data_IF_383481140021
#
_entry.id   IF_383481140021
#
_cell.length_a   1.000
_cell.length_b   1.000
_cell.length_c   1.000
_cell.angle_alpha   90.00
_cell.angle_beta   90.00
_cell.angle_gamma   90.00
#
_symmetry.space_group_name_H-M   'P 1'
#
loop_
_entity.id
_entity.type
_entity.pdbx_description
1 polymer ?
#
# COMPACT_ATOMS: atom_id res chain seq x y z
N UNK A 1 14.28 3.53 51.89
CA UNK A 1 14.62 3.57 51.09
C UNK A 1 13.23 3.24 49.73
N UNK A 2 13.05 3.91 49.59
CA UNK A 2 11.56 3.94 48.30
C UNK A 2 12.46 3.52 47.21
N UNK A 3 12.07 2.32 46.44
CA UNK A 3 12.35 1.81 44.97
C UNK A 3 11.69 2.06 44.32
N UNK A 4 11.95 3.41 43.58
CA UNK A 4 11.27 4.04 42.32
C UNK A 4 11.07 3.18 41.07
N UNK A 5 10.37 2.18 40.32
CA UNK A 5 10.26 1.31 39.33
C UNK A 5 10.01 2.31 38.52
N UNK A 6 11.04 2.52 37.36
CA UNK A 6 10.70 3.03 36.10
C UNK A 6 9.94 2.12 35.47
N UNK A 7 8.96 2.46 35.14
CA UNK A 7 8.41 1.59 33.66
C UNK A 7 8.50 2.21 32.51
N UNK A 8 9.23 1.92 31.74
CA UNK A 8 9.38 2.09 30.43
C UNK A 8 8.19 1.72 29.66
N UNK A 9 7.46 2.31 29.20
CA UNK A 9 6.51 2.05 28.07
C UNK A 9 7.27 2.69 27.37
N UNK A 10 7.50 0.96 26.31
CA UNK A 10 8.30 1.00 25.13
C UNK A 10 6.66 1.70 24.12
N UNK A 11 6.46 2.72 23.63
CA UNK A 11 5.35 2.81 22.45
C UNK A 11 6.10 2.78 21.34
N UNK A 12 5.42 1.38 21.13
CA UNK A 12 5.53 0.93 19.38
C UNK A 12 4.99 1.64 18.48
N UNK A 13 5.56 2.62 18.59
CA UNK A 13 5.05 3.29 17.24
C UNK A 13 4.94 2.43 16.48
N UNK A 14 4.19 1.86 15.51
CA UNK A 14 4.01 1.06 14.19
C UNK A 14 3.70 1.88 13.04
N UNK A 15 4.90 1.89 12.51
CA UNK A 15 5.46 2.95 11.13
C UNK A 15 3.86 1.94 10.07
N UNK A 16 3.13 3.07 10.34
CA UNK A 16 2.05 3.07 9.44
C UNK A 16 2.79 3.09 7.91
N UNK A 17 2.68 1.96 6.71
CA UNK A 17 2.58 2.58 6.21
C UNK A 17 1.20 2.68 5.23
N UNK A 18 1.34 4.15 4.56
CA UNK A 18 0.02 4.97 3.98
C UNK A 18 0.23 4.04 2.63
N UNK A 19 -1.12 3.70 2.50
CA UNK A 19 -1.26 3.81 0.85
C UNK A 19 -1.37 4.72 -0.33
N UNK A 20 -0.79 6.00 0.19
CA UNK A 20 -0.61 7.13 -0.37
C UNK A 20 0.49 7.09 -2.09
N UNK A 21 0.10 7.27 -2.80
CA UNK A 21 0.43 6.95 -4.13
C UNK A 21 2.12 8.06 -4.34
N UNK A 22 3.26 6.75 -4.59
CA UNK A 22 4.24 7.43 -4.50
C UNK A 22 4.80 8.06 -6.40
N UNK A 23 4.91 8.83 -5.72
CA UNK A 23 5.29 9.74 -7.61
C UNK A 23 6.80 9.63 -7.84
N UNK A 24 7.18 8.64 -8.73
CA UNK A 24 8.10 8.93 -9.15
C UNK A 24 8.50 9.31 -10.61
N UNK A 25 9.99 9.96 -10.73
CA UNK A 25 10.74 9.85 -12.12
C UNK A 25 11.78 9.11 -12.45
N UNK A 26 12.20 8.93 -13.47
CA UNK A 26 12.80 8.34 -13.94
C UNK A 26 14.25 9.52 -13.69
N UNK A 27 15.55 9.38 -13.82
CA UNK A 27 16.92 10.67 -14.15
C UNK A 27 17.73 9.92 -14.74
N UNK A 28 17.63 8.99 -15.35
CA UNK A 28 19.21 8.06 -16.50
C UNK A 28 18.43 8.66 -17.42
N UNK A 29 16.72 8.49 -17.93
CA UNK A 29 16.62 8.62 -19.29
C UNK A 29 16.75 8.99 -19.98
N UNK A 30 17.02 9.07 -21.70
CA UNK A 30 16.98 9.93 -22.47
C UNK A 30 15.64 10.56 -22.65
N UNK A 31 14.58 10.06 -22.45
CA UNK A 31 13.08 11.31 -22.20
C UNK A 31 12.79 10.29 -20.92
N UNK A 32 12.53 11.77 -19.86
CA UNK A 32 12.01 11.35 -18.88
C UNK A 32 10.80 10.68 -18.93
N UNK A 33 10.26 9.95 -17.70
CA UNK A 33 8.96 9.67 -17.53
C UNK A 33 9.18 9.66 -15.98
N UNK A 34 7.41 9.79 -15.94
CA UNK A 34 6.86 10.01 -14.39
C UNK A 34 6.03 8.77 -14.91
N UNK A 35 5.75 8.61 -12.91
CA UNK A 35 4.45 7.50 -12.73
C UNK A 35 3.85 7.49 -11.26
N UNK A 36 2.94 7.39 -10.90
CA UNK A 36 2.46 6.64 -9.61
C UNK A 36 2.46 5.62 -9.46
N UNK A 37 2.91 5.33 -8.22
CA UNK A 37 3.17 3.79 -7.66
C UNK A 37 2.05 4.04 -6.39
N UNK A 38 1.18 3.24 -6.34
CA UNK A 38 0.67 2.77 -5.19
C UNK A 38 0.30 1.24 -4.80
N UNK A 39 0.33 0.90 -3.69
CA UNK A 39 0.88 -0.48 -3.07
C UNK A 39 0.01 -0.63 -1.64
N UNK A 40 -0.42 -1.84 -1.47
CA UNK A 40 -0.70 -1.47 0.18
C UNK A 40 0.47 -2.13 1.00
N UNK A 41 0.34 -2.88 2.01
CA UNK A 41 0.95 -3.90 2.98
C UNK A 41 1.71 -5.28 2.13
N UNK A 42 2.60 -5.31 2.82
CA UNK A 42 3.22 -6.18 1.89
C UNK A 42 3.88 -6.25 0.49
N UNK A 43 3.44 -4.78 -0.14
CA UNK A 43 3.82 -4.62 -1.35
C UNK A 43 2.01 -4.78 -2.49
N UNK A 44 1.18 -5.65 -1.69
CA UNK A 44 0.32 -6.09 -2.38
C UNK A 44 -0.63 -5.07 -2.83
N UNK A 45 -1.82 -5.50 -3.77
CA UNK A 45 -2.48 -4.65 -4.67
C UNK A 45 -1.92 -3.75 -5.23
N UNK A 46 -0.78 -3.68 -5.55
CA UNK A 46 0.33 -2.77 -6.17
C UNK A 46 0.13 -2.49 -7.98
N UNK A 47 -0.06 -1.72 -8.12
CA UNK A 47 0.33 -1.10 -9.54
C UNK A 47 0.44 0.30 -10.19
N UNK A 48 1.03 0.52 -11.19
CA UNK A 48 1.52 2.00 -11.51
C UNK A 48 0.60 2.59 -12.68
N UNK A 49 0.75 4.13 -12.88
CA UNK A 49 0.38 4.53 -13.72
C UNK A 49 1.47 6.00 -14.20
N UNK A 50 1.44 5.96 -15.04
CA UNK A 50 2.25 6.72 -16.25
C UNK A 50 1.47 8.22 -16.30
N UNK A 51 2.27 9.08 -16.37
CA UNK A 51 1.79 10.35 -16.47
C UNK A 51 1.38 10.22 -17.46
N UNK A 52 0.10 11.38 -17.79
CA UNK A 52 -0.79 11.09 -19.11
C UNK A 52 -1.12 10.29 -19.08
N UNK A 53 -1.16 9.13 -19.05
CA UNK A 53 -1.59 7.59 -18.67
C UNK A 53 -3.19 7.28 -17.96
N UNK A 54 -4.47 7.17 -18.70
CA UNK A 54 -5.33 6.23 -18.07
C UNK A 54 -5.06 4.87 -17.63
N UNK A 55 -4.35 4.08 -18.30
CA UNK A 55 -4.36 2.68 -18.38
C UNK A 55 -3.64 2.44 -16.70
N UNK A 56 -3.76 1.66 -15.99
CA UNK A 56 -2.86 1.55 -14.63
C UNK A 56 -2.43 -0.20 -15.28
N UNK A 57 -0.99 -0.45 -14.81
CA UNK A 57 -0.46 -1.72 -15.09
C UNK A 57 -0.21 -2.08 -13.85
N UNK A 58 -0.81 -3.53 -13.76
CA UNK A 58 -0.26 -4.12 -12.61
C UNK A 58 0.51 -4.19 -12.11
N UNK A 59 0.91 -4.70 -10.92
CA UNK A 59 2.57 -4.80 -10.51
C UNK A 59 2.28 -6.16 -9.26
N UNK A 60 2.60 -7.39 -10.33
CA UNK A 60 2.57 -8.88 -9.16
C UNK A 60 3.90 -8.64 -8.13
N UNK A 61 3.82 -9.15 -6.78
CA UNK A 61 4.55 -8.82 -5.61
C UNK A 61 5.92 -10.34 -6.18
N UNK A 62 7.19 -9.73 -6.37
CA UNK A 62 8.20 -10.91 -6.69
C UNK A 62 8.62 -11.06 -5.75
N UNK A 63 8.64 -10.06 -4.14
CA UNK A 63 9.57 -10.51 -3.09
C UNK A 63 8.65 -9.10 -2.00
N UNK A 64 9.15 -9.60 -1.07
CA UNK A 64 9.31 -8.36 -0.21
C UNK A 64 9.52 -9.32 1.39
N UNK A 65 10.54 -8.31 1.59
CA UNK A 65 11.48 -8.21 2.81
C UNK A 65 11.56 -7.38 3.98
N UNK A 66 10.46 -7.49 5.49
CA UNK A 66 10.75 -6.34 6.44
C UNK A 66 12.03 -6.65 7.25
N UNK A 67 13.01 -5.46 7.12
CA UNK A 67 14.17 -5.31 8.12
C UNK A 67 13.99 -4.50 9.26
N UNK A 68 14.06 -5.25 10.48
CA UNK A 68 13.92 -4.15 11.62
C UNK A 68 15.33 -4.09 12.47
N UNK A 69 16.57 -4.88 12.18
CA UNK A 69 17.50 -5.00 12.74
C UNK A 69 19.04 -4.54 11.93
N UNK A 70 19.00 -4.86 10.68
CA UNK A 70 20.28 -3.88 10.37
C UNK A 70 20.23 -2.32 10.60
N UNK A 71 19.63 -1.86 10.91
CA UNK A 71 20.04 -0.03 11.29
C UNK A 71 20.35 0.65 12.75
N UNK A 72 20.29 -0.72 13.81
CA UNK A 72 20.30 -0.54 15.79
C UNK A 72 19.19 -0.65 16.12
N UNK A 73 19.31 -0.48 17.57
CA UNK A 73 18.15 0.52 18.13
C UNK A 73 17.92 2.08 17.84
N UNK A 74 16.48 2.30 17.66
CA UNK A 74 15.48 3.69 17.14
C UNK A 74 15.91 3.70 16.01
N UNK A 75 16.29 2.76 14.66
CA UNK A 75 16.33 3.30 13.52
C UNK A 75 15.52 2.57 12.78
N UNK A 76 14.48 3.32 11.75
CA UNK A 76 13.39 2.67 10.93
C UNK A 76 13.73 1.54 10.45
N UNK A 77 12.53 0.49 10.57
CA UNK A 77 12.31 -0.54 9.62
C UNK A 77 12.76 -0.11 8.03
N UNK A 78 12.99 -0.93 7.59
CA UNK A 78 13.25 -1.10 5.63
C UNK A 78 12.50 -2.40 5.50
N UNK A 79 12.15 -1.27 4.44
CA UNK A 79 10.58 -2.40 3.91
C UNK A 79 11.55 -2.31 2.02
N UNK A 80 11.83 -3.63 1.59
CA UNK A 80 12.58 -4.15 0.91
C UNK A 80 11.36 -4.66 -0.27
N UNK A 81 10.66 -4.21 -1.53
CA UNK A 81 9.69 -4.65 -2.19
C UNK A 81 10.93 -4.91 -3.52
N UNK A 82 10.07 -6.12 -4.35
CA UNK A 82 10.36 -6.17 -5.65
C UNK A 82 8.97 -6.34 -6.12
N UNK A 83 8.75 -6.13 -7.53
CA UNK A 83 7.68 -6.12 -8.18
C UNK A 83 8.03 -6.63 -9.59
N UNK A 84 7.31 -7.48 -10.33
CA UNK A 84 7.12 -7.56 -11.75
C UNK A 84 6.08 -7.02 -12.52
N UNK A 85 6.57 -5.70 -13.01
CA UNK A 85 5.35 -5.30 -14.21
C UNK A 85 4.39 -6.05 -14.98
N UNK A 86 2.95 -6.20 -15.01
CA UNK A 86 2.29 -6.88 -15.81
C UNK A 86 1.75 -6.08 -17.09
N UNK A 87 2.24 -5.97 -18.38
CA UNK A 87 1.22 -5.51 -19.48
C UNK A 87 0.69 -6.52 -20.27
N UNK A 88 -0.82 -6.55 -20.16
CA UNK A 88 -1.41 -7.40 -20.98
C UNK A 88 -1.03 -9.23 -20.53
N UNK A 89 -0.70 -9.04 -19.09
CA UNK A 89 -0.65 -10.74 -18.64
C UNK A 89 0.76 -10.87 -18.79
N UNK A 90 1.43 -10.31 -19.57
CA UNK A 90 3.29 -10.78 -19.99
C UNK A 90 3.78 -10.07 -18.89
N UNK A 91 4.97 -10.61 -18.65
CA UNK A 91 6.02 -9.62 -17.84
C UNK A 91 6.63 -8.65 -18.80
N UNK A 92 6.73 -7.29 -18.68
CA UNK A 92 7.39 -6.29 -19.15
C UNK A 92 8.71 -5.45 -17.88
N UNK A 93 8.73 -6.00 -17.51
CA UNK A 93 10.09 -5.25 -16.28
C UNK A 93 10.06 -5.49 -14.93
N UNK A 94 11.02 -4.88 -13.94
CA UNK A 94 10.57 -5.44 -12.48
C UNK A 94 11.59 -3.94 -11.56
N UNK A 95 10.33 -3.16 -10.68
CA UNK A 95 10.56 -2.32 -10.02
C UNK A 95 11.20 -2.76 -8.73
N UNK A 96 12.15 -1.89 -8.25
CA UNK A 96 12.63 -2.70 -6.71
C UNK A 96 12.90 -1.32 -6.30
N UNK A 97 12.70 -1.16 -4.94
CA UNK A 97 12.33 -0.21 -3.76
C UNK A 97 13.03 -0.01 -2.38
N UNK A 98 13.47 0.82 -1.74
CA UNK A 98 13.79 0.42 -0.43
C UNK A 98 12.89 1.98 0.16
N UNK A 99 12.35 1.51 1.16
CA UNK A 99 11.58 2.79 2.03
C UNK A 99 11.95 2.32 3.07
N UNK A 100 11.84 3.63 3.96
CA UNK A 100 12.19 3.44 5.58
C UNK A 100 10.83 4.67 5.85
N UNK A 101 10.27 3.82 6.57
CA UNK A 101 9.11 5.28 7.11
C UNK A 101 8.23 5.46 6.02
N UNK A 102 8.30 6.83 5.44
CA UNK A 102 7.43 7.96 4.52
C UNK A 102 9.31 8.25 3.52
N UNK A 103 9.80 8.06 3.24
CA UNK A 103 11.33 8.13 3.09
C UNK A 103 11.63 7.14 1.87
N UNK A 104 11.61 7.41 0.65
CA UNK A 104 11.93 6.38 -0.47
C UNK A 104 13.28 6.32 -0.37
N UNK A 105 14.42 5.70 -0.41
CA UNK A 105 15.84 5.74 -0.21
C UNK A 105 16.80 5.31 -1.26
N UNK A 106 15.76 4.56 -2.17
CA UNK A 106 16.29 3.81 -3.27
C UNK A 106 14.90 3.07 -4.57
N UNK A 107 15.10 3.42 -5.53
CA UNK A 107 13.86 2.83 -6.57
C UNK A 107 14.22 2.91 -7.56
N UNK A 108 14.30 1.55 -8.60
CA UNK A 108 15.15 1.26 -9.88
C UNK A 108 13.67 0.38 -10.71
N UNK A 109 13.64 0.87 -12.02
CA UNK A 109 12.98 0.07 -12.63
C UNK A 109 14.08 -0.52 -13.77
N UNK A 110 13.96 -1.57 -14.18
CA UNK A 110 14.64 -3.10 -15.35
C UNK A 110 13.52 -3.54 -16.11
N UNK A 111 13.45 -2.86 -17.17
CA UNK A 111 12.69 -3.18 -18.62
C UNK A 111 13.25 -4.45 -18.99
N UNK A 112 12.44 -5.06 -19.37
CA UNK A 112 12.47 -7.03 -19.25
C UNK A 112 13.08 -6.92 -20.82
N UNK A 113 13.01 -6.15 -21.77
CA UNK A 113 12.84 -5.77 -23.38
C UNK A 113 14.76 -6.15 -24.10
N UNK A 114 15.46 -4.99 -23.10
CA UNK A 114 16.86 -4.52 -23.80
C UNK A 114 17.82 -4.84 -21.85
N UNK A 115 17.11 -5.12 -20.88
CA UNK A 115 17.57 -5.04 -19.71
C UNK A 115 18.06 -3.63 -18.97
N UNK A 116 17.66 -2.54 -20.00
CA UNK A 116 17.43 -1.50 -19.53
C UNK A 116 17.38 -0.92 -17.87
N UNK A 117 18.08 -0.39 -17.54
CA UNK A 117 18.27 0.85 -15.93
C UNK A 117 17.80 1.36 -15.98
N UNK A 118 16.87 1.72 -14.96
CA UNK A 118 16.37 3.52 -14.94
C UNK A 118 16.36 3.94 -13.29
N UNK A 119 17.09 4.92 -12.65
CA UNK A 119 16.44 4.97 -11.22
C UNK A 119 15.82 5.87 -11.55
N UNK A 120 15.02 5.64 -10.55
CA UNK A 120 14.24 7.00 -10.04
C UNK A 120 14.22 7.17 -9.21
N UNK A 121 13.39 8.75 -8.86
CA UNK A 121 13.84 9.54 -7.55
C UNK A 121 12.53 9.84 -6.93
N UNK A 122 12.16 10.19 -5.95
CA UNK A 122 10.86 10.25 -5.45
C UNK A 122 10.48 11.98 -5.87
N UNK A 123 9.31 12.16 -6.26
CA UNK A 123 8.94 13.69 -6.69
C UNK A 123 8.84 14.36 -5.28
N UNK A 124 8.99 15.13 -4.55
CA UNK A 124 8.00 15.88 -3.70
C UNK A 124 6.96 16.80 -4.02
N UNK A 125 5.73 16.11 -4.43
CA UNK A 125 4.97 16.56 -4.55
C UNK A 125 4.53 17.33 -3.06
N UNK A 126 4.06 18.48 -3.47
CA UNK A 126 3.28 19.28 -2.13
C UNK A 126 2.07 18.08 -2.03
N UNK A 127 2.12 17.61 -1.54
CA UNK A 127 0.99 16.22 -0.81
C UNK A 127 0.23 16.66 -1.13
N UNK A 128 -1.00 16.02 -1.84
CA UNK A 128 -2.53 16.43 -2.11
C UNK A 128 -2.74 15.50 -0.37
N UNK A 129 -2.91 16.33 1.08
CA UNK A 129 -3.06 15.27 2.01
C UNK A 129 -4.33 14.59 1.60
N UNK A 130 -5.24 15.29 0.60
CA UNK A 130 -6.73 14.59 0.59
C UNK A 130 -6.46 13.47 -0.60
N UNK A 131 -5.72 13.04 -1.12
CA UNK A 131 -5.92 11.77 -2.24
C UNK A 131 -6.42 10.17 -1.31
N UNK A 132 -6.86 9.79 -2.41
CA UNK A 132 -7.76 8.22 -2.09
C UNK A 132 -6.49 7.20 -2.27
N UNK A 133 -6.18 6.54 -1.53
CA UNK A 133 -5.77 5.31 -1.26
C UNK A 133 -5.63 4.51 -2.01
N UNK A 134 -5.50 3.80 -2.63
CA UNK A 134 -6.09 2.71 -4.33
C UNK A 134 -4.77 1.42 -4.41
N UNK A 135 -5.60 0.28 -4.47
CA UNK A 135 -5.26 -0.91 -4.65
C UNK A 135 -5.78 -1.73 -5.75
N UNK A 136 -4.82 -2.56 -6.67
CA UNK A 136 -5.42 -2.99 -7.96
C UNK A 136 -5.61 -4.60 -7.09
N UNK A 137 -6.85 -5.36 -6.52
CA UNK A 137 -6.34 -6.21 -6.24
C UNK A 137 -7.80 -7.32 -6.87
N UNK A 138 -7.05 -8.41 -7.25
CA UNK A 138 -7.82 -9.22 -8.00
C UNK A 138 -8.10 -8.51 -9.68
N UNK A 139 -7.61 -7.59 -10.05
CA UNK A 139 -7.99 -7.05 -11.06
C UNK A 139 -9.30 -5.83 -10.66
N UNK A 140 -9.91 -5.60 -9.52
CA UNK A 140 -10.90 -4.98 -8.70
C UNK A 140 -9.72 -3.95 -8.48
N UNK A 141 -10.28 -2.59 -8.94
CA UNK A 141 -9.83 -1.12 -8.38
C UNK A 141 -10.36 -0.68 -7.03
N UNK A 142 -9.59 -0.40 -5.89
CA UNK A 142 -10.41 0.06 -4.71
C UNK A 142 -9.60 1.03 -4.29
N UNK A 143 -11.00 1.88 -3.68
CA UNK A 143 -10.26 3.58 -3.89
C UNK A 143 -11.14 3.96 -2.06
N UNK A 144 -10.79 3.74 -1.84
CA UNK A 144 -10.91 4.94 -0.25
C UNK A 144 -9.79 6.17 0.10
N UNK A 145 -10.74 6.76 1.58
CA UNK A 145 -9.46 8.01 2.45
C UNK A 145 -9.34 7.32 3.47
N UNK A 146 -8.25 7.96 3.67
CA UNK A 146 -7.88 7.39 5.80
C UNK A 146 -8.61 8.61 6.20
N UNK A 147 -8.64 9.55 6.01
CA UNK A 147 -8.74 10.73 7.26
C UNK A 147 -10.00 11.83 7.09
N UNK A 148 -10.24 11.59 5.66
CA UNK A 148 -11.13 12.88 5.56
C UNK A 148 -13.10 12.00 5.14
N UNK A 149 -12.99 10.72 4.99
CA UNK A 149 -14.74 10.30 4.88
C UNK A 149 -14.49 8.71 4.88
N UNK A 150 -15.40 8.09 4.99
CA UNK A 150 -15.84 6.48 5.29
C UNK A 150 -16.31 5.90 4.25
N UNK A 151 -16.18 6.69 3.04
CA UNK A 151 -16.20 5.92 1.56
C UNK A 151 -15.43 5.13 1.15
N UNK A 152 -15.85 3.90 0.76
CA UNK A 152 -14.79 2.73 0.15
C UNK A 152 -15.96 2.51 -1.40
N UNK A 153 -14.52 2.68 -2.44
CA UNK A 153 -15.14 2.58 -3.88
C UNK A 153 -14.66 1.09 -4.29
N UNK A 154 -15.17 0.41 -4.86
CA UNK A 154 -14.63 -0.69 -5.57
C UNK A 154 -15.06 -1.02 -7.18
N UNK A 155 -14.55 -0.71 -7.86
CA UNK A 155 -14.60 -1.33 -9.41
C UNK A 155 -14.26 -2.25 -10.21
N UNK A 156 -15.05 -2.97 -10.65
CA UNK A 156 -14.72 -4.24 -11.09
C UNK A 156 -14.29 -4.20 -12.68
N UNK A 157 -13.51 -5.02 -13.28
CA UNK A 157 -13.00 -5.25 -14.59
C UNK A 157 -14.78 -4.91 -15.78
N UNK A 158 -15.67 -5.44 -15.27
CA UNK A 158 -16.70 -5.62 -15.80
C UNK A 158 -17.46 -4.04 -15.64
N UNK A 159 -16.99 -3.18 -15.18
CA UNK A 159 -17.50 -1.84 -15.14
C UNK A 159 -18.66 -1.63 -14.06
N UNK A 160 -18.73 -3.10 -13.19
CA UNK A 160 -19.60 -2.69 -12.00
C UNK A 160 -19.12 -1.98 -11.17
N UNK A 161 -19.93 -1.55 -10.31
CA UNK A 161 -19.12 -0.81 -8.62
C UNK A 161 -20.05 -0.97 -7.75
N UNK A 162 -19.01 -1.04 -7.05
CA UNK A 162 -19.20 -1.03 -4.97
C UNK A 162 -19.23 0.13 -4.51
N UNK A 163 -19.96 0.40 -3.54
CA UNK A 163 -19.92 1.37 -3.00
C UNK A 163 -20.35 0.62 -1.50
N UNK A 164 -19.56 1.10 -0.22
CA UNK A 164 -19.34 0.75 0.80
C UNK A 164 -19.25 1.98 2.02
N UNK A 165 -19.33 2.63 2.90
CA UNK A 165 -19.47 3.32 3.96
C UNK A 165 -18.62 2.49 4.56
N UNK A 166 -17.29 2.61 5.27
CA UNK A 166 -16.13 2.09 6.39
C UNK A 166 -16.88 2.65 7.63
N UNK A 167 -16.58 2.25 8.76
CA UNK A 167 -16.64 3.01 9.97
C UNK A 167 -15.46 3.77 10.10
N UNK A 168 -16.05 4.96 10.68
CA UNK A 168 -15.51 5.98 11.11
C UNK A 168 -15.15 6.14 12.38
N UNK A 169 -13.43 6.30 12.03
CA UNK A 169 -12.75 6.36 13.46
C UNK A 169 -13.80 7.26 14.82
N UNK A 170 -13.50 7.17 15.79
CA UNK A 170 -14.05 7.72 17.25
C UNK A 170 -13.19 9.40 17.83
N UNK A 171 -12.34 9.22 16.57
CA UNK A 171 -11.03 10.14 16.91
C UNK A 171 -10.69 11.13 15.71
N UNK A 172 -10.46 12.12 15.45
CA UNK A 172 -10.28 13.12 14.35
C UNK A 172 -8.54 12.21 13.95
N UNK A 173 -7.63 12.25 14.99
CA UNK A 173 -6.48 12.01 15.18
C UNK A 173 -6.19 10.64 14.20
N UNK A 174 -7.19 9.54 14.73
CA UNK A 174 -7.27 8.12 13.96
C UNK A 174 -6.91 7.72 12.81
N UNK A 175 -5.98 7.04 12.38
CA UNK A 175 -6.60 6.72 10.73
C UNK A 175 -6.89 5.56 10.65
N UNK A 176 -7.70 5.29 9.39
CA UNK A 176 -8.11 3.94 9.01
C UNK A 176 -7.03 3.34 8.41
N UNK A 177 -6.88 2.22 9.03
CA UNK A 177 -5.47 1.02 8.48
C UNK A 177 -6.47 0.18 7.34
N UNK A 178 -5.40 -0.22 6.31
CA UNK A 178 -6.09 -1.10 5.24
C UNK A 178 -5.03 -2.28 5.45
N UNK A 179 -5.61 -3.78 5.70
CA UNK A 179 -5.11 -4.75 5.59
C UNK A 179 -5.36 -5.66 4.73
N UNK A 180 -4.46 -6.05 3.44
CA UNK A 180 -4.80 -7.22 2.50
C UNK A 180 -4.34 -8.39 3.06
N UNK A 181 -4.50 -9.41 3.34
CA UNK A 181 -4.46 -10.81 3.42
C UNK A 181 -5.63 -12.27 3.01
N UNK A 182 -5.36 -12.89 3.02
CA UNK A 182 -6.37 -13.98 3.26
C UNK A 182 -7.20 -14.35 4.00
N UNK A 183 -8.17 -14.02 4.60
CA UNK A 183 -9.08 -14.02 6.04
C UNK A 183 -9.92 -15.49 5.82
N UNK A 184 -10.22 -15.79 4.51
CA UNK A 184 -11.19 -16.95 4.36
C UNK A 184 -10.15 -18.61 4.50
N UNK A 185 -9.01 -18.03 4.23
CA UNK A 185 -8.11 -19.47 4.03
C UNK A 185 -8.05 -20.37 2.91
N UNK A 186 -8.73 -19.66 1.57
CA UNK A 186 -9.42 -19.85 0.41
C UNK A 186 -7.99 -19.39 -0.47
N UNK A 187 -7.09 -18.96 -0.26
CA UNK A 187 -5.90 -19.12 -1.50
C UNK A 187 -5.99 -17.50 -2.05
N UNK A 188 -7.15 -16.49 -1.29
CA UNK A 188 -7.19 -15.29 -2.06
C UNK A 188 -7.14 -14.43 -1.35
N UNK A 189 -6.17 -13.49 -1.46
CA UNK A 189 -6.11 -12.12 -0.86
C UNK A 189 -7.71 -11.14 -0.69
N UNK A 190 -8.15 -11.42 0.75
CA UNK A 190 -9.16 -9.85 0.88
C UNK A 190 -8.85 -8.88 1.49
N UNK A 191 -9.82 -7.87 1.94
CA UNK A 191 -9.35 -6.38 2.25
C UNK A 191 -10.14 -6.08 3.46
N UNK A 192 -9.39 -6.20 4.51
CA UNK A 192 -10.13 -5.78 6.15
C UNK A 192 -9.58 -4.41 6.30
N UNK A 193 -10.84 -3.52 7.08
CA UNK A 193 -10.11 -2.07 7.63
C UNK A 193 -10.51 -2.32 8.74
N UNK A 194 -9.64 -1.51 9.63
CA UNK A 194 -9.20 -1.63 10.72
C UNK A 194 -9.90 -0.51 11.49
N UNK A 195 -10.49 0.26 12.62
CA UNK A 195 -10.99 0.99 13.52
C UNK A 195 -9.40 1.13 14.51
N UNK A 196 -8.49 1.98 14.94
CA UNK A 196 -8.00 1.92 16.30
C UNK A 196 -9.16 2.17 17.15
N UNK A 197 -8.90 1.27 18.67
CA UNK A 197 -9.94 1.69 19.39
C UNK A 197 -9.01 3.03 20.31
N UNK A 198 -9.78 3.26 20.30
CA UNK A 198 -9.62 4.78 21.25
C UNK A 198 -9.76 5.11 22.82
N UNK A 199 -9.89 3.36 23.24
CA UNK A 199 -10.33 2.73 24.32
C UNK A 199 -8.88 2.12 25.19
N UNK A 200 -7.66 2.21 25.26
CA UNK A 200 -7.00 1.54 25.97
C UNK A 200 -5.79 0.18 24.95
N UNK A 201 -6.27 0.16 24.01
CA UNK A 201 -5.36 -0.80 22.94
C UNK A 201 -5.72 -1.83 23.37
N UNK A 202 -6.69 -2.76 23.49
CA UNK A 202 -7.27 -4.20 24.01
C UNK A 202 -7.82 -4.79 22.44
N UNK A 203 -8.49 -3.78 22.07
CA UNK A 203 -9.30 -4.45 20.53
C UNK A 203 -9.39 -3.39 19.48
N UNK A 204 -8.88 -3.75 18.38
CA UNK A 204 -8.96 -3.80 17.20
C UNK A 204 -10.40 -4.37 16.45
N UNK A 205 -11.35 -3.43 16.31
CA UNK A 205 -12.20 -3.64 15.10
C UNK A 205 -11.83 -3.79 13.18
N UNK A 206 -12.56 -4.81 12.84
CA UNK A 206 -12.34 -4.90 11.10
C UNK A 206 -13.51 -5.23 10.71
N UNK A 207 -13.57 -4.33 9.55
CA UNK A 207 -14.41 -4.71 8.69
C UNK A 207 -14.00 -5.36 7.62
N UNK A 208 -14.36 -6.20 7.03
CA UNK A 208 -13.69 -7.30 6.57
C UNK A 208 -14.84 -7.74 5.33
N UNK A 209 -14.01 -7.60 3.95
CA UNK A 209 -14.51 -7.82 2.81
C UNK A 209 -13.64 -8.65 1.77
N UNK A 210 -14.39 -10.59 1.99
CA UNK A 210 -14.07 -11.04 1.23
C UNK A 210 -14.27 -11.13 -0.16
N UNK A 211 -13.29 -11.73 -0.63
CA UNK A 211 -13.31 -12.12 -2.70
C UNK A 211 -13.79 -13.12 -2.40
N UNK A 212 -14.98 -13.47 -3.59
CA UNK A 212 -15.23 -14.36 -3.91
C UNK A 212 -14.72 -14.98 -5.23
N UNK A 213 -14.38 -15.88 -5.35
CA UNK A 213 -13.43 -16.09 -7.10
C UNK A 213 -14.20 -16.45 -7.90
N UNK A 214 -15.78 -17.28 -7.42
CA UNK A 214 -16.04 -17.86 -8.38
C UNK A 214 -17.19 -16.50 -9.19
N UNK A 215 -17.38 -15.27 -7.99
CA UNK A 215 -18.24 -14.17 -8.62
C UNK A 215 -17.07 -13.08 -8.89
N UNK A 216 -16.56 -13.43 -8.57
CA UNK A 216 -15.38 -12.33 -8.88
C UNK A 216 -15.53 -10.72 -7.75
N UNK A 217 -16.06 -11.17 -7.22
CA UNK A 217 -16.74 -10.05 -6.34
C UNK A 217 -15.92 -9.72 -4.71
N UNK A 218 -15.97 -8.92 -3.96
CA UNK A 218 -15.89 -8.65 -3.35
C UNK A 218 -17.22 -8.63 -2.49
N UNK A 219 -17.65 -9.22 -0.87
CA UNK A 219 -18.72 -9.06 0.21
C UNK A 219 -18.24 -9.21 1.52
N UNK A 220 -19.36 -8.29 2.48
CA UNK A 220 -19.10 -8.14 3.87
C UNK A 220 -19.67 -9.63 4.22
N UNK A 221 -18.54 -9.73 5.83
CA UNK A 221 -18.82 -11.06 6.10
C UNK A 221 -20.12 -10.88 7.39
#
# INVERSE_FOLDING_TARGET
MKKLYLIFIMTILGSFLQAQPVTLKSVDAEKEFRLKLYYGNGGKGAFVQYEGKKEIIPLRVKSYRLDTISGGPGQPAKHYFVWDEMVNGKFNGTYKMLQMQNYIADATYIRATDFRHFNLELVEEEGDPDGDDQYLLHGAKISFNHFYNNKLLIEYPDGKKMNAELPFPDSPDAAQQSIIEDYSFDGYDDLAFTIPDAGMGVYSMFTIYLYNPKSKRFGTV
#
